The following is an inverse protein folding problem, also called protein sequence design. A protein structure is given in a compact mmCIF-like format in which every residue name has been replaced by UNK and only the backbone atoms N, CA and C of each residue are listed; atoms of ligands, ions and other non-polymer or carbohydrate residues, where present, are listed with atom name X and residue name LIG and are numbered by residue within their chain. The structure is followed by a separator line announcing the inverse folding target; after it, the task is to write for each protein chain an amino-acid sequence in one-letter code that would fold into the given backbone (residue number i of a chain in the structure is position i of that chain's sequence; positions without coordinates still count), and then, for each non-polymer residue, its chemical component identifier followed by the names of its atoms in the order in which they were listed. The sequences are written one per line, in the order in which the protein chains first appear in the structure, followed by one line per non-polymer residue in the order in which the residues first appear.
data_IF_150414976145
#
_entry.id   IF_150414976145
#
_cell.length_a   1.000
_cell.length_b   1.000
_cell.length_c   1.000
_cell.angle_alpha   90.00
_cell.angle_beta   90.00
_cell.angle_gamma   90.00
#
_symmetry.space_group_name_H-M   'P 1'
#
loop_
_entity.id
_entity.type
_entity.pdbx_description
1 polymer ?
#
# COMPACT_ATOMS: atom_id res chain seq x y z
N UNK A 1 17.58 -9.83 18.33
CA UNK A 1 16.42 -9.94 18.00
C UNK A 1 15.77 -9.31 16.49
N UNK A 2 16.23 -9.72 15.56
CA UNK A 2 16.01 -9.46 14.48
C UNK A 2 14.67 -7.97 14.06
N UNK A 3 15.14 -6.69 14.01
CA UNK A 3 15.13 -5.76 13.59
C UNK A 3 14.24 -5.45 12.45
N UNK A 4 12.93 -6.99 12.20
CA UNK A 4 12.58 -6.47 10.73
C UNK A 4 12.16 -4.96 10.32
N UNK A 5 12.86 -4.60 10.02
CA UNK A 5 12.68 -2.79 8.86
C UNK A 5 11.64 -3.01 8.38
N UNK A 6 11.03 -1.83 9.24
CA UNK A 6 9.23 -2.55 8.30
C UNK A 6 9.50 -1.29 7.45
N UNK A 7 8.57 -1.69 5.85
CA UNK A 7 9.24 -0.85 4.69
C UNK A 7 7.84 0.38 5.48
N UNK A 8 8.25 1.35 4.98
CA UNK A 8 7.68 2.76 5.07
C UNK A 8 7.08 2.77 4.21
N UNK A 9 5.79 3.87 4.24
CA UNK A 9 5.16 4.57 2.82
C UNK A 9 5.81 4.42 1.59
N UNK A 10 5.28 3.92 0.56
CA UNK A 10 5.78 3.76 -1.19
C UNK A 10 5.57 5.10 -1.57
N UNK A 11 5.81 6.99 -1.55
CA UNK A 11 5.54 8.14 -2.14
C UNK A 11 6.36 8.23 -3.33
N UNK A 12 7.47 7.69 -3.80
CA UNK A 12 8.91 8.01 -4.59
C UNK A 12 8.67 6.77 -5.35
N UNK A 13 9.73 7.18 -6.71
CA UNK A 13 9.73 6.05 -7.68
C UNK A 13 11.14 5.78 -7.08
N UNK A 14 12.29 6.46 -6.66
CA UNK A 14 13.54 6.29 -5.68
C UNK A 14 13.50 5.03 -4.88
N UNK A 15 12.54 5.14 -3.63
CA UNK A 15 12.27 4.19 -2.63
C UNK A 15 11.67 2.82 -3.06
N UNK A 16 10.72 3.07 -4.38
CA UNK A 16 10.39 1.83 -5.18
C UNK A 16 11.58 0.53 -5.51
N UNK A 17 12.35 1.46 -6.19
CA UNK A 17 13.82 1.03 -6.70
C UNK A 17 14.59 0.31 -5.92
N UNK A 18 14.36 1.51 -4.07
CA UNK A 18 15.36 0.58 -3.34
C UNK A 18 14.96 -0.73 -3.00
N UNK A 19 13.58 -0.24 -2.56
CA UNK A 19 13.23 -1.96 -2.63
C UNK A 19 12.77 -3.15 -3.41
N UNK A 20 12.83 -2.41 -5.24
CA UNK A 20 13.61 -3.79 -5.82
C UNK A 20 14.55 -4.34 -5.58
N UNK A 21 15.53 -3.49 -5.32
CA UNK A 21 17.13 -3.56 -5.39
C UNK A 21 17.05 -4.45 -4.24
N UNK A 22 16.29 -4.49 -2.92
CA UNK A 22 16.29 -5.10 -1.86
C UNK A 22 15.22 -6.32 -2.25
N UNK A 23 15.12 -7.11 -3.14
CA UNK A 23 14.52 -8.08 -3.18
C UNK A 23 13.27 -8.19 -3.01
N UNK A 24 12.57 -7.33 -2.73
CA UNK A 24 11.37 -6.77 -3.25
C UNK A 24 10.41 -6.95 -4.70
N UNK A 25 9.38 -7.21 -4.71
CA UNK A 25 8.33 -7.38 -5.76
C UNK A 25 6.74 -7.07 -6.02
N UNK A 26 6.53 -6.28 -6.82
CA UNK A 26 4.83 -5.97 -6.74
C UNK A 26 4.06 -6.85 -6.82
N UNK A 27 3.04 -6.85 -6.23
CA UNK A 27 1.95 -8.33 -6.98
C UNK A 27 0.54 -7.05 -6.58
N UNK A 28 0.22 -7.29 -7.99
CA UNK A 28 -0.89 -6.38 -8.74
C UNK A 28 -2.24 -7.20 -9.35
N UNK A 29 -3.43 -6.72 -9.53
CA UNK A 29 -4.82 -6.77 -9.56
C UNK A 29 -4.28 -7.84 -10.58
N UNK A 30 -3.52 -7.91 -12.12
CA UNK A 30 -3.64 -8.85 -13.04
C UNK A 30 -3.15 -10.53 -12.26
N UNK A 31 -1.72 -10.20 -11.89
CA UNK A 31 -1.08 -11.36 -10.85
C UNK A 31 -2.10 -11.89 -10.24
N UNK A 32 -2.03 -11.35 -10.07
CA UNK A 32 -3.97 -11.92 -8.32
C UNK A 32 -4.59 -12.57 -9.59
N UNK A 33 -5.11 -11.97 -10.56
CA UNK A 33 -6.08 -12.58 -11.42
C UNK A 33 -5.71 -14.10 -11.96
N UNK A 34 -4.90 -13.68 -12.04
CA UNK A 34 -3.72 -14.99 -13.55
C UNK A 34 -2.56 -15.36 -13.17
N UNK A 35 -2.28 -16.14 -12.05
CA UNK A 35 -0.69 -15.80 -11.67
C UNK A 35 0.47 -16.26 -12.38
N UNK A 36 0.42 -16.33 -13.83
CA UNK A 36 1.07 -16.34 -15.24
C UNK A 36 1.11 -15.18 -15.60
N UNK A 37 -0.01 -14.06 -15.17
CA UNK A 37 0.38 -13.07 -15.87
C UNK A 37 1.84 -12.06 -15.82
N UNK A 38 1.96 -11.09 -16.81
CA UNK A 38 3.70 -10.84 -16.49
C UNK A 38 2.98 -9.29 -15.26
N UNK A 39 3.74 -9.77 -14.64
CA UNK A 39 4.42 -9.36 -13.29
C UNK A 39 4.67 -7.64 -13.67
N UNK A 40 5.40 -6.66 -14.54
CA UNK A 40 5.89 -6.01 -14.93
C UNK A 40 5.00 -5.12 -15.93
N UNK A 41 3.54 -5.50 -15.70
CA UNK A 41 2.64 -4.22 -16.50
C UNK A 41 2.17 -4.26 -14.80
N UNK A 42 2.02 -4.65 -13.82
CA UNK A 42 1.62 -4.28 -12.63
C UNK A 42 2.29 -2.77 -11.67
N UNK A 43 3.84 -3.60 -12.21
CA UNK A 43 4.90 -2.58 -12.00
C UNK A 43 4.68 -1.15 -12.28
N UNK A 44 4.42 -1.59 -13.81
CA UNK A 44 4.44 -0.32 -15.00
C UNK A 44 3.21 0.42 -14.46
N UNK A 45 2.56 0.26 -14.25
CA UNK A 45 1.07 0.78 -13.35
C UNK A 45 1.31 1.34 -12.15
N UNK A 46 2.12 0.89 -11.01
CA UNK A 46 2.12 1.29 -10.06
C UNK A 46 2.97 2.00 -9.93
N UNK A 47 4.02 1.77 -10.86
CA UNK A 47 5.06 3.52 -11.04
C UNK A 47 4.14 5.00 -11.68
N UNK A 48 3.21 4.66 -12.32
CA UNK A 48 2.29 5.73 -12.64
C UNK A 48 1.52 5.61 -11.44
N UNK A 49 0.87 5.23 -10.60
CA UNK A 49 0.16 5.85 -9.57
C UNK A 49 1.49 6.63 -9.15
N UNK A 50 2.51 6.22 -8.76
CA UNK A 50 3.66 7.14 -7.94
C UNK A 50 3.51 8.64 -8.37
N UNK A 51 3.58 8.18 -9.64
CA UNK A 51 4.09 9.34 -10.53
C UNK A 51 3.11 10.78 -10.23
N UNK A 52 2.34 10.06 -10.18
CA UNK A 52 0.34 11.28 -9.55
C UNK A 52 0.26 11.43 -8.12
N UNK A 53 1.56 11.45 -6.96
CA UNK A 53 1.56 11.35 -6.18
C UNK A 53 1.17 10.87 -5.16
N UNK A 54 0.55 9.18 -5.69
CA UNK A 54 -0.18 8.43 -4.74
C UNK A 54 0.93 7.59 -4.20
N UNK A 55 0.44 7.59 -2.61
CA UNK A 55 1.31 6.88 -1.42
C UNK A 55 0.96 5.52 -0.99
N UNK A 56 1.27 4.58 -1.07
CA UNK A 56 0.91 3.37 -0.62
C UNK A 56 1.71 2.86 0.47
N UNK A 57 0.67 2.71 1.93
CA UNK A 57 1.59 2.23 2.99
C UNK A 57 1.24 0.10 3.29
N UNK A 58 2.43 0.14 3.33
CA UNK A 58 2.54 -1.22 4.02
C UNK A 58 1.47 -1.68 5.42
N UNK A 59 0.37 -2.82 5.12
CA UNK A 59 -0.12 -3.11 6.55
C UNK A 59 0.66 -2.95 7.84
N UNK A 60 1.96 -3.90 7.70
CA UNK A 60 2.45 -4.09 9.05
C UNK A 60 3.38 -2.68 9.48
N UNK A 61 3.35 -1.28 8.79
CA UNK A 61 3.51 -0.29 8.84
C UNK A 61 2.62 0.44 9.58
N UNK A 62 1.57 0.35 9.45
CA UNK A 62 0.22 0.78 9.72
C UNK A 62 -0.28 0.49 10.72
N UNK A 63 -0.28 -1.10 10.90
CA UNK A 63 -0.22 -1.56 12.53
C UNK A 63 0.56 -0.82 13.36
N UNK A 64 1.88 -0.81 12.89
CA UNK A 64 3.01 -0.48 13.90
C UNK A 64 2.78 0.81 14.50
N UNK A 65 2.04 1.71 13.39
CA UNK A 65 1.97 3.43 13.92
C UNK A 65 0.85 3.55 14.29
N UNK A 66 0.13 2.29 14.40
CA UNK A 66 -1.03 2.38 15.56
C UNK A 66 -2.54 3.21 14.78
N UNK A 67 -2.46 2.50 13.57
CA UNK A 67 -3.59 2.63 12.50
C UNK A 67 -4.57 1.70 13.27
N UNK A 68 -5.92 2.11 13.04
CA UNK A 68 -7.10 1.19 13.63
C UNK A 68 -7.46 0.77 11.88
N UNK A 69 -7.80 -0.69 11.95
CA UNK A 69 -8.55 -1.44 10.97
C UNK A 69 -10.33 -1.86 11.29
N UNK A 70 -10.84 -1.18 9.84
CA UNK A 70 -12.14 -1.14 10.12
C UNK A 70 -12.15 -2.70 8.63
N UNK A 71 -13.12 -3.43 9.01
CA UNK A 71 -13.38 -4.45 8.23
C UNK A 71 -14.61 -4.11 6.89
N UNK A 72 -14.59 -4.65 5.81
CA UNK A 72 -15.84 -4.14 5.20
C UNK A 72 -16.88 -4.70 5.49
N UNK A 73 -17.45 -3.37 5.36
CA UNK A 73 -18.73 -3.02 5.36
C UNK A 73 -19.60 -2.09 4.47
N UNK A 74 -21.20 -2.13 4.81
CA UNK A 74 -22.03 -0.84 4.08
C UNK A 74 -21.24 0.09 3.97
N UNK A 75 -20.62 1.10 4.84
CA UNK A 75 -20.40 2.22 5.18
C UNK A 75 -19.02 2.42 4.19
N UNK A 76 -18.25 1.44 4.07
CA UNK A 76 -16.89 1.71 4.04
C UNK A 76 -16.73 0.97 2.15
N UNK A 77 -17.90 0.63 1.58
CA UNK A 77 -18.66 -0.06 0.48
C UNK A 77 -18.22 -0.79 -0.36
N UNK A 78 -17.95 -1.59 1.18
CA UNK A 78 -17.16 -3.32 0.82
C UNK A 78 -15.91 -3.46 1.10
N UNK A 79 -14.45 -2.33 1.18
CA UNK A 79 -13.43 -1.31 1.17
C UNK A 79 -13.26 -2.05 2.78
N UNK A 80 -11.82 -2.94 3.26
CA UNK A 80 -11.03 -2.29 4.00
C UNK A 80 -10.19 -1.38 4.43
N UNK A 81 -10.41 -0.41 5.39
CA UNK A 81 -9.67 0.39 5.71
C UNK A 81 -8.50 0.62 7.16
N UNK A 82 -7.92 1.12 6.81
CA UNK A 82 -6.93 1.80 7.93
C UNK A 82 -7.07 2.85 8.12
N UNK A 83 -7.42 3.47 9.02
CA UNK A 83 -7.51 4.83 9.88
C UNK A 83 -6.62 5.19 11.24
N UNK A 84 -6.46 7.00 11.08
CA UNK A 84 -5.98 7.18 11.97
C UNK A 84 -6.13 8.87 12.53
N UNK A 85 -6.25 9.21 13.28
CA UNK A 85 -6.40 10.65 13.65
C UNK A 85 -5.28 11.32 13.87
N UNK A 86 -4.42 12.30 13.07
CA UNK A 86 -3.33 12.65 13.53
C UNK A 86 -3.74 14.62 13.15
N UNK A 87 -3.33 15.19 14.04
CA UNK A 87 -3.55 16.37 14.31
C UNK A 87 -5.01 16.88 14.33
N UNK A 88 -6.01 16.56 15.00
CA UNK A 88 -7.15 16.16 14.30
C UNK A 88 -7.83 16.36 13.49
N UNK A 89 -6.37 16.02 11.97
CA UNK A 89 -7.41 15.52 10.90
C UNK A 89 -7.28 13.66 10.58
N UNK A 90 -8.35 13.21 10.05
CA UNK A 90 -8.57 11.77 9.56
C UNK A 90 -7.33 11.09 8.29
N UNK A 91 -6.49 10.75 8.84
CA UNK A 91 -5.56 9.85 7.65
C UNK A 91 -5.60 8.98 7.96
N UNK A 92 -6.55 8.45 6.53
CA UNK A 92 -7.36 7.25 6.30
C UNK A 92 -7.05 6.71 4.55
N UNK A 93 -6.94 5.64 4.72
CA UNK A 93 -6.16 4.37 3.50
C UNK A 93 -6.84 3.21 3.58
N UNK A 94 -7.13 3.08 1.50
CA UNK A 94 -7.91 1.77 1.62
C UNK A 94 -7.00 1.01 1.20
N UNK A 95 -7.59 -0.37 1.34
CA UNK A 95 -6.62 -1.42 1.32
C UNK A 95 -6.65 -1.59 -0.42
N UNK A 96 -5.58 -1.49 -1.15
CA UNK A 96 -5.63 -1.69 -2.75
C UNK A 96 -5.53 -2.72 -2.82
N UNK A 97 -5.70 -3.40 -4.03
CA UNK A 97 -5.36 -4.19 -5.04
C UNK A 97 -3.91 -4.31 -5.20
N UNK A 98 -2.75 -3.89 -4.52
CA UNK A 98 -1.49 -4.03 -4.87
C UNK A 98 -0.66 -4.79 -3.18
N UNK A 99 0.04 -5.64 -3.62
CA UNK A 99 0.97 -6.13 -2.61
C UNK A 99 2.62 -6.28 -2.65
N UNK A 100 3.84 -5.99 -1.30
CA UNK A 100 4.89 -6.43 -1.26
C UNK A 100 4.98 -7.70 -1.09
N UNK A 101 5.84 -8.53 -1.89
CA UNK A 101 6.29 -9.79 -2.22
C UNK A 101 7.86 -9.43 -1.52
N UNK A 102 8.23 -10.52 -0.61
CA UNK A 102 9.56 -10.89 0.05
C UNK A 102 9.71 -11.90 0.57
N UNK A 103 10.87 -12.83 0.04
CA UNK A 103 10.47 -14.05 0.65
C UNK A 103 9.46 -15.30 1.07
N UNK A 104 8.27 -15.07 0.04
CA UNK A 104 7.15 -15.62 0.20
C UNK A 104 6.16 -15.14 1.28
N UNK A 105 6.90 -13.80 1.66
CA UNK A 105 5.53 -12.82 2.89
C UNK A 105 4.74 -12.13 1.75
N UNK A 106 3.53 -12.66 1.64
CA UNK A 106 2.76 -11.44 0.86
C UNK A 106 2.43 -9.98 2.58
N UNK A 107 3.00 -8.67 1.82
CA UNK A 107 2.57 -7.69 2.42
C UNK A 107 1.34 -6.74 1.66
N UNK A 108 0.66 -6.80 2.43
CA UNK A 108 -1.14 -5.84 2.09
C UNK A 108 -0.54 -4.24 1.82
N UNK A 109 -0.75 -3.59 0.30
CA UNK A 109 -0.92 -2.10 0.24
C UNK A 109 -1.95 -1.58 0.58
N UNK A 110 -1.95 -0.22 1.18
CA UNK A 110 -2.84 0.89 1.52
C UNK A 110 -2.69 1.75 0.79
N UNK A 111 -4.30 2.07 -0.01
CA UNK A 111 -4.04 3.67 -0.68
C UNK A 111 -3.96 5.48 -0.41
N UNK A 112 -3.44 6.08 -0.10
CA UNK A 112 -3.94 7.08 0.84
C UNK A 112 -4.85 7.78 0.16
N UNK A 113 -5.81 8.09 0.70
CA UNK A 113 -6.80 9.15 0.47
C UNK A 113 -6.44 10.14 0.36
N UNK A 114 -6.62 10.87 -0.47
CA UNK A 114 -6.77 12.45 -0.54
C UNK A 114 -8.15 13.00 -0.54
N UNK A 115 -8.25 13.45 1.12
CA UNK A 115 -9.49 14.11 1.37
C UNK A 115 -9.39 15.53 0.37
N UNK A 116 -10.57 15.73 -0.04
CA UNK A 116 -11.22 17.28 -1.18
C UNK A 116 -10.63 18.06 -0.03
N UNK A 117 -9.66 19.17 -0.39
CA UNK A 117 -9.60 20.34 0.59
C UNK A 117 -11.11 21.17 0.74
N UNK A 118 -11.37 21.05 1.81
CA UNK A 118 -12.22 22.38 2.02
C UNK A 118 -11.78 23.29 1.35
N UNK A 119 -11.93 23.73 0.53
CA UNK A 119 -11.67 25.70 0.49
C UNK A 119 -12.69 26.77 1.09
#
# INVERSE_FOLDING_TARGET
MNDSETVRPINSLDYLEELLNAGYSIKGPRTIRNPEADSGRDLISFKAFLKKGKEFAPEDWLSRMGYKFVEPNTFTKGHRIAYKIIDEFPDERFKSSYSLLKGGKEIPLYLKVELPKIE
#
